data_IF_300611986753
#
_entry.id   IF_300611986753
#
_cell.length_a   1.000
_cell.length_b   1.000
_cell.length_c   1.000
_cell.angle_alpha   90.00
_cell.angle_beta   90.00
_cell.angle_gamma   90.00
#
_symmetry.space_group_name_H-M   'P 1'
#
loop_
_entity.id
_entity.type
_entity.pdbx_description
1 polymer ?
#
# COMPACT_ATOMS: atom_id res chain seq x y z
N UNK A 1 22.96 -24.02 -14.86
CA UNK A 1 23.29 -22.64 -15.08
C UNK A 1 21.70 -21.52 -14.72
N UNK A 2 20.50 -22.03 -15.48
CA UNK A 2 19.02 -21.69 -15.17
C UNK A 2 18.78 -21.44 -13.84
N UNK A 3 19.04 -23.02 -12.90
CA UNK A 3 18.76 -22.69 -11.39
C UNK A 3 19.55 -21.29 -10.99
N UNK A 4 20.95 -21.57 -11.37
CA UNK A 4 21.73 -19.96 -11.40
C UNK A 4 20.77 -19.00 -11.46
N UNK A 5 20.51 -19.06 -13.07
CA UNK A 5 19.40 -17.84 -13.66
C UNK A 5 18.49 -17.33 -12.82
N UNK A 6 17.81 -18.46 -12.25
CA UNK A 6 16.33 -18.25 -12.23
C UNK A 6 16.80 -17.90 -10.48
N UNK A 7 17.57 -18.21 -9.91
CA UNK A 7 18.14 -17.57 -8.12
C UNK A 7 18.38 -16.10 -8.70
N UNK A 8 19.34 -16.08 -9.32
CA UNK A 8 20.64 -14.46 -9.80
C UNK A 8 19.65 -13.92 -10.84
N UNK A 9 18.52 -14.65 -11.48
CA UNK A 9 17.63 -13.54 -12.00
C UNK A 9 16.78 -13.04 -11.15
N UNK A 10 16.29 -13.49 -10.30
CA UNK A 10 15.25 -12.85 -9.08
C UNK A 10 15.59 -12.32 -8.33
N UNK A 11 17.45 -12.07 -8.35
CA UNK A 11 18.18 -11.26 -7.32
C UNK A 11 18.41 -9.98 -8.41
N UNK A 12 19.02 -10.31 -9.54
CA UNK A 12 19.23 -9.43 -10.39
C UNK A 12 18.12 -8.46 -10.66
N UNK A 13 17.60 -9.40 -10.51
CA UNK A 13 15.36 -7.94 -11.24
C UNK A 13 15.72 -7.21 -9.66
N UNK A 14 15.87 -7.94 -8.24
CA UNK A 14 15.59 -6.98 -7.04
C UNK A 14 17.11 -6.06 -6.90
N UNK A 15 18.20 -6.37 -7.89
CA UNK A 15 19.69 -5.03 -7.42
C UNK A 15 19.48 -4.36 -8.78
N UNK A 16 18.84 -4.52 -9.64
CA UNK A 16 18.17 -3.31 -10.54
C UNK A 16 16.85 -2.91 -10.93
N UNK A 17 16.39 -2.99 -9.52
CA UNK A 17 14.68 -2.37 -9.37
C UNK A 17 13.61 -2.86 -10.14
N UNK A 18 13.94 -4.22 -11.09
CA UNK A 18 12.88 -4.69 -11.99
C UNK A 18 12.27 -5.56 -11.62
N UNK A 19 12.55 -5.78 -10.39
CA UNK A 19 11.54 -6.37 -9.53
C UNK A 19 10.84 -5.91 -8.13
N UNK A 20 9.91 -6.24 -7.08
CA UNK A 20 9.12 -5.73 -6.45
C UNK A 20 10.49 -5.13 -5.43
N UNK A 21 10.08 -3.96 -5.03
CA UNK A 21 11.32 -3.40 -4.38
C UNK A 21 11.09 -3.79 -3.02
N UNK A 22 12.00 -3.92 -2.40
CA UNK A 22 12.04 -3.95 -0.62
C UNK A 22 11.58 -3.02 -0.34
N UNK A 23 11.11 -3.67 1.12
CA UNK A 23 10.51 -2.49 1.95
C UNK A 23 11.42 -2.18 2.62
N UNK A 24 11.71 -1.49 3.36
CA UNK A 24 12.64 -0.60 4.23
C UNK A 24 12.01 -1.47 6.05
N UNK A 25 11.15 -2.30 5.58
CA UNK A 25 10.72 -2.85 6.93
C UNK A 25 10.77 -4.63 6.87
N UNK A 26 10.61 -5.13 7.94
CA UNK A 26 10.70 -6.54 8.11
C UNK A 26 9.66 -7.09 7.98
N UNK A 27 9.43 -7.68 6.97
CA UNK A 27 7.73 -8.77 7.07
C UNK A 27 8.16 -9.85 7.72
N UNK A 28 7.18 -10.05 9.01
CA UNK A 28 7.06 -10.98 9.57
C UNK A 28 7.48 -10.93 10.68
N UNK A 29 8.48 -9.74 10.92
CA UNK A 29 9.35 -9.22 12.21
C UNK A 29 8.69 -8.47 12.96
N UNK A 30 8.74 -6.73 11.70
CA UNK A 30 7.90 -6.01 12.30
C UNK A 30 6.55 -5.57 11.79
N UNK A 31 6.21 -6.29 10.53
CA UNK A 31 5.18 -5.99 9.93
C UNK A 31 4.38 -7.22 9.47
N UNK A 32 3.69 -7.25 10.22
CA UNK A 32 2.36 -8.44 10.23
C UNK A 32 1.50 -8.31 9.08
N UNK A 33 1.36 -8.97 8.30
CA UNK A 33 0.20 -9.37 7.47
C UNK A 33 -1.37 -8.88 8.13
N UNK A 34 -2.41 -8.79 7.59
CA UNK A 34 -3.32 -8.32 8.62
C UNK A 34 -4.32 -9.93 8.26
N UNK A 35 -5.28 -10.40 9.46
CA UNK A 35 -5.43 -11.43 9.54
C UNK A 35 -6.64 -11.69 8.48
N UNK A 36 -7.31 -10.70 8.53
CA UNK A 36 -9.03 -10.80 7.36
C UNK A 36 -8.75 -9.48 6.43
N UNK A 37 -8.67 -9.30 4.97
CA UNK A 37 -8.31 -8.16 4.17
C UNK A 37 -9.74 -8.04 3.77
N UNK A 38 -10.71 -9.03 3.64
CA UNK A 38 -11.78 -8.97 3.32
C UNK A 38 -12.46 -7.17 3.66
N UNK A 39 -12.62 -6.60 4.86
CA UNK A 39 -12.44 -5.14 5.30
C UNK A 39 -12.01 -4.38 4.28
N UNK A 40 -10.48 -4.67 4.29
CA UNK A 40 -10.24 -3.96 3.27
C UNK A 40 -10.28 -3.96 1.72
N UNK A 41 -10.50 -5.03 1.52
CA UNK A 41 -10.62 -4.86 0.04
C UNK A 41 -11.85 -4.40 -0.29
N UNK A 42 -13.12 -4.35 0.66
CA UNK A 42 -14.20 -3.95 0.42
C UNK A 42 -14.09 -2.19 0.25
N UNK A 43 -13.12 -1.43 1.31
CA UNK A 43 -12.88 -0.42 1.25
C UNK A 43 -11.93 0.03 -0.19
N UNK A 44 -11.30 -0.81 -0.94
CA UNK A 44 -10.47 -0.42 -1.96
C UNK A 44 -11.74 -0.27 -3.12
N UNK A 45 -12.41 -1.36 -2.78
CA UNK A 45 -13.50 -0.88 -4.04
C UNK A 45 -14.39 -0.05 -3.83
N UNK A 46 -14.64 0.54 -3.02
CA UNK A 46 -15.30 1.79 -2.51
C UNK A 46 -14.66 2.84 -3.28
N UNK A 47 -13.14 2.89 -2.71
CA UNK A 47 -12.12 3.74 -3.32
C UNK A 47 -12.55 3.79 -5.04
N UNK A 48 -12.17 2.49 -5.57
CA UNK A 48 -11.88 2.38 -7.25
C UNK A 48 -13.81 3.05 -7.89
N UNK A 49 -14.71 2.80 -7.03
CA UNK A 49 -15.98 3.48 -7.70
C UNK A 49 -15.59 4.82 -7.31
N UNK A 50 -15.47 5.31 -6.35
CA UNK A 50 -15.15 6.83 -6.29
C UNK A 50 -14.41 7.67 -7.50
N UNK A 51 -13.01 6.76 -7.50
CA UNK A 51 -12.51 7.22 -8.40
C UNK A 51 -12.94 7.15 -9.80
N UNK A 52 -13.22 5.78 -10.32
CA UNK A 52 -13.59 6.02 -11.63
C UNK A 52 -15.03 6.42 -12.12
N UNK A 53 -16.01 6.71 -11.20
CA UNK A 53 -17.21 7.61 -11.28
C UNK A 53 -16.86 9.44 -11.44
N UNK A 54 -15.36 9.62 -11.34
CA UNK A 54 -15.11 11.10 -11.43
C UNK A 54 -14.50 10.66 -12.86
N UNK A 55 -14.10 10.08 -13.50
CA UNK A 55 -13.93 9.61 -14.88
C UNK A 55 -12.50 9.79 -14.92
N UNK A 56 -11.51 8.95 -14.25
CA UNK A 56 -9.89 9.29 -13.36
C UNK A 56 -9.94 7.16 -13.65
N UNK A 57 -9.14 7.11 -14.55
CA UNK A 57 -9.08 5.05 -14.64
C UNK A 57 -8.20 4.64 -13.24
N UNK A 58 -8.55 3.72 -12.68
CA UNK A 58 -7.79 2.79 -11.64
C UNK A 58 -6.19 2.66 -12.34
N UNK A 59 -5.35 2.80 -11.34
CA UNK A 59 -4.38 2.04 -11.98
C UNK A 59 -4.20 0.52 -12.03
N UNK A 60 -5.15 -0.37 -11.02
CA UNK A 60 -5.24 -1.83 -11.32
C UNK A 60 -6.52 -2.25 -11.13
N UNK A 61 -6.96 -3.48 -11.89
CA UNK A 61 -8.07 -4.00 -11.72
C UNK A 61 -8.91 -4.16 -10.63
N UNK A 62 -8.26 -4.81 -9.80
CA UNK A 62 -8.39 -5.35 -8.44
C UNK A 62 -7.70 -5.22 -7.71
N UNK A 63 -8.15 -5.88 -6.22
CA UNK A 63 -7.19 -5.49 -4.79
C UNK A 63 -6.24 -6.68 -4.66
N UNK A 64 -6.35 -8.04 -5.85
CA UNK A 64 -5.88 -9.34 -5.32
C UNK A 64 -4.05 -8.82 -5.57
N UNK A 65 -3.60 -7.95 -5.89
CA UNK A 65 -2.05 -8.03 -6.14
C UNK A 65 -1.46 -6.98 -4.68
N UNK A 66 -2.53 -5.80 -4.09
CA UNK A 66 -1.97 -5.22 -2.71
C UNK A 66 -2.29 -5.89 -1.63
N UNK A 67 -1.09 -6.16 -0.66
CA UNK A 67 -0.90 -6.68 0.73
C UNK A 67 -1.07 -5.74 1.94
N UNK A 68 -1.33 -5.99 2.87
CA UNK A 68 -1.68 -5.02 3.91
C UNK A 68 -0.79 -5.94 5.02
N UNK A 69 -0.66 -4.71 5.79
CA UNK A 69 0.12 -5.22 6.74
C UNK A 69 -0.06 -4.23 8.03
N UNK A 70 0.73 -4.42 9.33
CA UNK A 70 0.37 -3.87 10.00
C UNK A 70 2.09 -3.75 11.22
N UNK A 71 2.25 -2.25 11.13
CA UNK A 71 3.53 -2.24 11.73
C UNK A 71 3.50 -2.04 13.24
N UNK A 72 4.37 -2.74 14.10
CA UNK A 72 4.22 -3.09 15.53
C UNK A 72 4.79 -2.20 16.03
N UNK A 73 5.40 -1.48 15.81
CA UNK A 73 6.08 0.25 16.30
C UNK A 73 4.89 1.32 16.66
N UNK A 74 5.53 2.12 17.11
CA UNK A 74 4.71 3.63 17.18
C UNK A 74 5.06 4.30 16.72
N UNK A 75 5.86 4.12 15.75
CA UNK A 75 6.20 4.88 14.65
C UNK A 75 7.25 4.50 13.71
N UNK A 76 6.50 4.75 12.41
CA UNK A 76 7.95 4.59 11.28
C UNK A 76 9.34 4.30 11.43
N UNK A 77 10.13 3.14 10.74
CA UNK A 77 11.73 3.85 11.17
C UNK A 77 11.89 4.79 10.75
N UNK A 78 11.89 5.39 9.41
CA UNK A 78 12.75 6.67 9.14
C UNK A 78 11.84 8.08 9.92
N UNK A 79 11.33 7.86 11.22
CA UNK A 79 10.37 8.90 12.36
C UNK A 79 9.66 9.61 11.80
N UNK A 80 8.90 9.28 10.39
CA UNK A 80 7.49 10.10 10.08
C UNK A 80 6.65 9.66 10.94
N UNK A 81 5.82 11.16 11.23
CA UNK A 81 5.00 10.96 11.88
C UNK A 81 3.16 11.01 11.36
N UNK A 82 3.79 9.89 10.18
CA UNK A 82 2.56 9.27 9.81
C UNK A 82 1.94 8.16 10.26
N UNK A 83 0.62 7.79 9.95
CA UNK A 83 -0.30 6.63 10.72
C UNK A 83 -0.28 5.28 9.46
N UNK A 84 -0.25 5.84 8.18
CA UNK A 84 0.14 4.82 7.45
C UNK A 84 0.95 4.98 6.26
N UNK A 85 1.60 4.22 5.58
CA UNK A 85 2.27 4.49 4.20
C UNK A 85 1.78 3.45 3.19
N UNK A 86 1.82 3.84 2.05
CA UNK A 86 1.91 3.44 0.50
C UNK A 86 2.81 3.10 -0.12
N UNK A 87 3.35 1.89 -0.75
CA UNK A 87 4.74 1.69 -1.27
C UNK A 87 4.05 0.72 -2.74
N UNK A 88 3.91 2.25 -3.77
CA UNK A 88 3.51 1.79 -5.01
C UNK A 88 4.04 0.92 -5.92
N UNK A 89 5.27 0.76 -5.97
CA UNK A 89 6.26 0.02 -6.63
C UNK A 89 5.87 -1.54 -6.37
N UNK A 90 5.75 -1.54 -4.88
CA UNK A 90 5.39 -3.03 -4.27
C UNK A 90 4.06 -3.46 -4.32
N UNK A 91 3.04 -2.65 -4.23
CA UNK A 91 1.81 -2.39 -3.80
C UNK A 91 1.61 -3.01 -2.48
N UNK A 92 1.74 -2.13 -1.80
CA UNK A 92 1.91 -2.30 0.09
C UNK A 92 1.54 -1.39 0.74
N UNK A 93 0.18 -1.35 1.59
CA UNK A 93 -0.23 -0.59 2.31
C UNK A 93 0.32 -1.65 4.18
N UNK A 94 0.98 -0.23 4.43
CA UNK A 94 1.51 -0.76 6.09
C UNK A 94 0.66 0.41 6.96
N UNK A 95 -0.22 0.24 8.23
CA UNK A 95 -0.80 1.11 8.87
C UNK A 95 0.14 0.42 10.07
N UNK A 96 0.58 1.69 10.91
CA UNK A 96 0.58 1.38 12.58
C UNK A 96 -0.31 0.78 13.42
N UNK A 97 0.40 -0.11 14.42
CA UNK A 97 -0.61 -1.19 15.20
C UNK A 97 -1.66 -0.76 15.71
N UNK A 98 -1.30 0.80 16.40
CA UNK A 98 -2.38 1.73 17.14
C UNK A 98 -3.72 2.09 16.30
N UNK A 99 -3.41 1.85 14.89
CA UNK A 99 -4.51 2.61 13.99
C UNK A 99 -4.81 1.44 13.11
N UNK A 100 -5.06 0.33 13.51
CA UNK A 100 -5.15 -0.88 12.37
C UNK A 100 -6.57 -0.90 11.91
N UNK A 101 -7.44 -0.41 12.90
CA UNK A 101 -8.53 -0.75 12.86
C UNK A 101 -9.77 1.23 12.60
N UNK A 102 -8.84 1.66 12.06
CA UNK A 102 -9.23 3.04 11.65
C UNK A 102 -9.23 2.87 10.29
N UNK A 103 -10.62 2.73 9.41
CA UNK A 103 -11.21 2.34 7.92
C UNK A 103 -10.93 3.64 7.52
N UNK A 104 -10.98 4.81 8.01
CA UNK A 104 -10.74 5.86 7.20
C UNK A 104 -9.17 6.32 6.76
N UNK A 105 -8.31 5.50 7.73
CA UNK A 105 -6.91 5.62 7.25
C UNK A 105 -6.54 4.41 5.97
N UNK A 106 -7.45 3.19 6.06
CA UNK A 106 -7.18 2.15 5.36
C UNK A 106 -7.71 2.69 3.73
N UNK A 107 -8.65 3.31 3.79
CA UNK A 107 -9.41 3.74 3.16
C UNK A 107 -8.67 5.10 1.66
N UNK A 108 -7.72 5.74 3.02
CA UNK A 108 -6.77 6.55 2.53
C UNK A 108 -5.96 6.23 1.76
N UNK A 109 -5.40 4.74 2.44
CA UNK A 109 -3.89 4.54 1.56
C UNK A 109 -4.21 3.46 0.02
N UNK A 110 -5.63 3.16 0.35
CA UNK A 110 -6.56 2.08 -0.43
C UNK A 110 -6.34 3.07 -1.80
N UNK A 111 -6.80 4.31 -1.62
CA UNK A 111 -7.06 5.46 -2.90
C UNK A 111 -5.85 5.79 -3.25
N UNK A 112 -4.58 5.67 -2.56
CA UNK A 112 -3.33 5.71 -3.38
C UNK A 112 -3.00 4.58 -4.02
N UNK A 113 -3.37 3.62 -4.06
CA UNK A 113 -3.08 2.14 -4.53
C UNK A 113 -4.05 1.96 -5.84
N UNK A 114 -5.49 2.71 -6.10
CA UNK A 114 -6.37 2.85 -7.01
C UNK A 114 -6.12 3.62 -8.06
N UNK A 115 -5.33 4.87 -7.63
CA UNK A 115 -4.66 6.03 -8.43
C UNK A 115 -3.48 5.38 -8.85
N UNK A 116 -2.47 4.65 -7.99
CA UNK A 116 -1.22 4.45 -8.72
C UNK A 116 -0.32 5.13 -8.19
N UNK A 117 -0.51 6.17 -7.26
CA UNK A 117 0.79 7.36 -6.88
C UNK A 117 0.50 7.53 -5.37
N UNK A 118 1.88 7.99 -4.58
CA UNK A 118 2.10 8.18 -3.71
C UNK A 118 1.54 9.24 -3.31
N UNK A 119 1.34 10.27 -3.74
CA UNK A 119 0.86 11.45 -4.04
C UNK A 119 -0.23 11.78 -3.60
N UNK A 120 -0.80 12.97 -3.38
CA UNK A 120 -1.86 13.68 -2.39
C UNK A 120 -2.80 14.45 -3.59
N UNK A 121 -3.06 13.80 -5.31
CA UNK A 121 -3.71 14.51 -6.03
C UNK A 121 -5.26 15.96 -5.35
N UNK A 122 -4.90 17.05 -4.98
CA UNK A 122 -6.21 17.51 -4.75
C UNK A 122 -7.48 17.15 -5.35
N UNK A 123 -7.82 16.73 -6.30
CA UNK A 123 -8.83 15.98 -6.84
C UNK A 123 -9.43 15.20 -6.28
N UNK A 124 -8.67 14.66 -5.57
CA UNK A 124 -9.19 13.24 -4.62
C UNK A 124 -8.90 12.97 -3.11
N UNK A 125 -8.23 14.42 -2.25
CA UNK A 125 -7.18 14.41 -1.21
C UNK A 125 -7.79 16.02 -0.99
N UNK A 126 -8.34 16.09 0.27
CA UNK A 126 -8.47 17.25 0.68
C UNK A 126 -7.41 17.07 1.97
N UNK A 127 -7.42 18.67 2.48
CA UNK A 127 -6.90 19.49 3.56
C UNK A 127 -6.12 18.48 4.52
N UNK A 128 -7.17 17.52 5.14
CA UNK A 128 -6.31 16.64 6.27
C UNK A 128 -6.34 15.47 5.35
N UNK A 129 -5.06 14.40 5.15
CA UNK A 129 -4.63 13.35 4.56
C UNK A 129 -5.75 12.24 4.80
N UNK A 130 -6.65 12.46 5.93
CA UNK A 130 -7.30 11.25 6.28
C UNK A 130 -9.01 12.13 6.55
N UNK A 131 -9.48 12.91 5.44
CA UNK A 131 -10.74 13.46 4.93
C UNK A 131 -11.04 13.15 3.39
N UNK A 132 -12.35 12.41 4.00
CA UNK A 132 -12.17 11.55 2.87
C UNK A 132 -13.59 11.87 1.92
N UNK A 133 -13.64 12.43 0.37
CA UNK A 133 -14.88 12.83 -0.37
C UNK A 133 -16.38 11.96 0.43
#
# INVERSE_FOLDING_TARGET
MLNWLKGIGRQVLRAFGLGPKALPLDWGKTVFPVADRAPIDALWWTQHAIVTSRGTAAAYADPSGLRYGVYQGDRFPDGSAVWGKYWKHSRVIVVLKAHERNSKLWSHECRHDVLGTEAHPSAFFHGSSLEMP
#
